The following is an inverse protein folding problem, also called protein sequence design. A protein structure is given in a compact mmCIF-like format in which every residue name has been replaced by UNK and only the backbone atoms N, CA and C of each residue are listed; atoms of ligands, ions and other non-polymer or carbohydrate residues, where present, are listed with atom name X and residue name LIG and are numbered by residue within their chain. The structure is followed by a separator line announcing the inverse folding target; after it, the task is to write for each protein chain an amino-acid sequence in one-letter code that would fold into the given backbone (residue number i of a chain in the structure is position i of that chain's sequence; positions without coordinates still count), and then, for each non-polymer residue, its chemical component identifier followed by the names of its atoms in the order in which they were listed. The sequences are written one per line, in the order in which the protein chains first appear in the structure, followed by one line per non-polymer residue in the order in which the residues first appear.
data_IF_326474027786
#
_entry.id   IF_326474027786
#
_cell.length_a   1.000
_cell.length_b   1.000
_cell.length_c   1.000
_cell.angle_alpha   90.00
_cell.angle_beta   90.00
_cell.angle_gamma   90.00
#
_symmetry.space_group_name_H-M   'P 1'
#
loop_
_entity.id
_entity.type
_entity.pdbx_description
1 polymer ?
#
# COMPACT_ATOMS: atom_id res chain seq x y z
N UNK A 1 10.87 88.35 8.19
CA UNK A 1 9.47 87.68 7.61
C UNK A 1 9.56 86.48 6.81
N UNK A 2 8.69 85.57 7.16
CA UNK A 2 8.29 84.07 6.63
C UNK A 2 9.93 83.05 7.46
N UNK A 3 10.11 81.61 8.17
CA UNK A 3 10.50 80.75 8.38
C UNK A 3 9.68 79.60 7.27
N UNK A 4 10.28 78.74 7.02
CA UNK A 4 9.98 77.29 6.76
C UNK A 4 11.36 76.64 6.90
N UNK A 5 10.59 75.60 7.91
CA UNK A 5 11.48 74.58 8.12
C UNK A 5 10.36 73.15 8.19
N UNK A 6 10.99 72.48 6.92
CA UNK A 6 10.16 71.59 6.99
C UNK A 6 10.36 70.43 7.59
N UNK A 7 9.32 69.85 9.11
CA UNK A 7 9.75 68.30 9.28
C UNK A 7 9.38 67.27 8.33
N UNK A 8 10.02 66.41 8.08
CA UNK A 8 10.35 65.16 6.96
C UNK A 8 9.67 64.06 8.43
N UNK A 9 8.42 63.38 8.53
CA UNK A 9 8.25 62.41 9.10
C UNK A 9 8.68 61.07 8.38
N UNK A 10 9.46 60.54 9.09
CA UNK A 10 10.18 59.22 8.50
C UNK A 10 8.53 58.11 9.12
N UNK A 11 7.96 57.61 8.38
CA UNK A 11 7.20 56.36 9.02
C UNK A 11 8.19 55.14 8.88
N UNK A 12 8.30 54.85 9.66
CA UNK A 12 8.82 53.05 10.08
C UNK A 12 8.24 52.02 9.06
N UNK A 13 8.33 52.24 8.09
CA UNK A 13 8.00 50.54 7.40
C UNK A 13 8.11 49.30 8.16
N UNK A 14 6.89 48.84 9.00
CA UNK A 14 6.92 47.90 9.46
C UNK A 14 7.41 47.01 8.59
N UNK A 15 8.61 45.77 9.09
CA UNK A 15 8.52 44.61 8.52
C UNK A 15 7.59 43.31 9.02
N UNK A 16 6.32 43.49 7.86
CA UNK A 16 5.47 42.23 8.11
C UNK A 16 5.82 41.09 7.70
N UNK A 17 6.75 41.02 7.27
CA UNK A 17 6.88 39.59 6.08
C UNK A 17 7.95 38.23 7.56
N UNK A 18 8.59 39.34 8.27
CA UNK A 18 9.24 38.38 9.19
C UNK A 18 8.89 37.56 10.11
N UNK A 19 7.72 38.87 11.02
CA UNK A 19 6.43 38.23 11.76
C UNK A 19 5.63 37.16 11.34
N UNK A 20 5.86 37.00 10.01
CA UNK A 20 4.67 36.20 9.51
C UNK A 20 5.40 34.66 9.20
N UNK A 21 6.64 34.89 8.84
CA UNK A 21 7.43 33.66 8.62
C UNK A 21 7.66 33.10 10.03
N UNK A 22 8.12 33.69 11.18
CA UNK A 22 8.02 32.87 12.55
C UNK A 22 6.90 32.21 12.91
N UNK A 23 5.69 33.04 12.42
CA UNK A 23 4.22 32.09 12.61
C UNK A 23 3.97 31.07 12.13
N UNK A 24 4.65 31.03 10.68
CA UNK A 24 4.66 29.80 9.90
C UNK A 24 5.42 28.35 10.18
N UNK A 25 6.55 29.25 10.70
CA UNK A 25 7.71 28.07 11.57
C UNK A 25 7.24 27.40 12.90
N UNK A 26 6.44 27.74 13.71
CA UNK A 26 6.01 27.84 14.57
C UNK A 26 4.48 27.08 14.87
N UNK A 27 3.29 27.44 14.15
CA UNK A 27 2.31 27.15 13.96
C UNK A 27 2.02 26.51 12.76
N UNK A 28 2.59 26.29 12.09
CA UNK A 28 2.55 25.94 10.22
C UNK A 28 2.31 24.37 10.62
N UNK A 29 1.40 23.48 9.21
CA UNK A 29 1.45 21.74 9.47
C UNK A 29 2.94 21.79 9.70
N UNK A 30 2.64 20.40 10.03
CA UNK A 30 4.24 19.16 10.92
C UNK A 30 4.18 18.57 9.56
N UNK A 31 5.20 17.65 9.21
CA UNK A 31 5.32 16.25 8.84
C UNK A 31 4.86 15.28 9.57
N UNK A 32 4.02 14.03 8.97
CA UNK A 32 3.34 13.03 9.79
C UNK A 32 4.73 12.60 10.12
N UNK A 33 5.06 12.11 10.85
CA UNK A 33 6.50 11.48 11.83
C UNK A 33 6.81 9.87 11.34
N UNK A 34 5.75 9.16 11.41
CA UNK A 34 5.58 7.81 10.68
C UNK A 34 5.62 7.82 9.08
N UNK A 35 5.53 8.92 8.51
CA UNK A 35 6.10 8.93 6.98
C UNK A 35 7.23 9.50 6.96
N UNK A 36 7.38 9.86 7.52
CA UNK A 36 9.25 10.66 7.25
C UNK A 36 10.11 9.16 8.00
N UNK A 37 9.88 8.38 9.09
CA UNK A 37 10.54 7.52 9.74
C UNK A 37 10.46 6.37 7.86
N UNK A 38 9.07 6.05 7.78
CA UNK A 38 9.33 4.86 6.49
C UNK A 38 9.91 5.58 5.11
N UNK A 39 10.04 6.64 5.09
CA UNK A 39 11.07 7.52 3.94
C UNK A 39 12.45 7.40 4.03
N UNK A 40 12.67 7.84 5.54
CA UNK A 40 14.61 7.35 5.55
C UNK A 40 14.83 6.10 5.78
N UNK A 41 13.63 4.96 6.48
CA UNK A 41 13.70 3.64 6.50
C UNK A 41 14.19 3.05 5.08
N UNK A 42 13.34 3.46 3.96
CA UNK A 42 13.35 3.21 2.48
C UNK A 42 14.16 3.98 2.18
N UNK A 43 14.85 5.21 2.32
CA UNK A 43 16.44 5.43 2.01
C UNK A 43 17.13 4.56 2.44
N UNK A 44 17.72 4.27 3.35
CA UNK A 44 19.12 3.65 4.27
C UNK A 44 18.64 2.08 3.38
N UNK A 45 17.32 1.42 3.05
CA UNK A 45 17.26 0.07 2.71
C UNK A 45 17.95 0.20 1.34
N UNK A 46 17.62 0.94 0.29
CA UNK A 46 17.84 1.47 -1.04
C UNK A 46 19.62 1.80 -0.98
N UNK A 47 19.96 2.55 -0.33
CA UNK A 47 21.72 2.57 0.01
C UNK A 47 22.71 1.54 0.44
N UNK A 48 21.90 0.23 1.57
CA UNK A 48 22.68 -0.29 1.70
C UNK A 48 22.65 -1.38 0.50
N UNK A 49 21.04 -1.90 0.08
CA UNK A 49 20.87 -2.53 -1.45
C UNK A 49 21.66 -1.84 -2.39
N UNK A 50 22.03 -0.76 -2.85
CA UNK A 50 22.56 -0.63 -4.22
C UNK A 50 23.87 -1.40 -4.82
N UNK A 51 24.28 -1.92 -4.13
CA UNK A 51 25.90 -2.48 -4.65
C UNK A 51 25.25 -4.17 -4.63
N UNK A 52 24.52 -4.37 -3.89
CA UNK A 52 23.93 -6.13 -4.56
C UNK A 52 22.89 -6.27 -5.04
N UNK A 53 21.77 -5.86 -4.86
CA UNK A 53 20.64 -5.74 -5.55
C UNK A 53 20.14 -4.20 -5.87
N UNK A 54 20.59 -4.21 -7.63
CA UNK A 54 20.18 -2.54 -7.93
C UNK A 54 18.32 -2.83 -7.99
N UNK A 55 17.94 -4.06 -8.30
CA UNK A 55 16.57 -4.03 -8.69
C UNK A 55 15.42 -3.52 -6.69
N UNK A 56 16.63 -4.28 -6.39
CA UNK A 56 15.63 -4.10 -4.70
C UNK A 56 15.78 -2.55 -4.21
N UNK A 57 16.92 -2.18 -4.61
CA UNK A 57 17.63 -0.65 -4.05
C UNK A 57 16.59 0.27 -5.27
N UNK A 58 16.21 0.26 -6.16
CA UNK A 58 15.63 0.77 -6.87
C UNK A 58 13.98 0.71 -6.30
N UNK A 59 13.70 -0.29 -6.21
CA UNK A 59 12.00 -0.08 -5.49
C UNK A 59 12.28 0.55 -4.14
N UNK A 60 13.16 0.44 -2.94
CA UNK A 60 13.17 1.42 -1.83
C UNK A 60 13.45 2.85 -2.79
N UNK A 61 13.94 2.65 -3.24
CA UNK A 61 13.96 4.39 -3.37
C UNK A 61 13.07 5.39 -3.76
N UNK A 62 12.06 4.43 -4.92
CA UNK A 62 11.35 4.47 -5.39
C UNK A 62 9.67 5.20 -4.26
N UNK A 63 9.58 3.58 -3.02
CA UNK A 63 9.10 3.94 -2.53
C UNK A 63 9.37 5.04 -1.21
N UNK A 64 10.37 5.26 -0.57
CA UNK A 64 11.09 6.41 -0.63
C UNK A 64 10.67 8.20 -0.90
N UNK A 65 10.84 8.10 -2.10
CA UNK A 65 10.50 9.17 -3.33
C UNK A 65 8.54 9.07 -3.14
N UNK A 66 8.02 8.48 -2.98
CA UNK A 66 6.75 8.21 -2.59
C UNK A 66 5.92 9.02 -1.41
N UNK A 67 6.52 8.23 0.14
CA UNK A 67 6.85 8.76 0.92
C UNK A 67 7.09 9.93 1.22
N UNK A 68 7.97 10.62 0.59
CA UNK A 68 7.93 11.89 0.73
C UNK A 68 7.31 13.45 0.50
N UNK A 69 6.74 12.66 -0.81
CA UNK A 69 5.85 13.20 -1.42
C UNK A 69 4.42 13.05 -1.16
N UNK A 70 4.72 12.62 -0.57
CA UNK A 70 3.47 12.62 0.63
C UNK A 70 2.82 13.15 1.71
N UNK A 71 4.27 13.28 2.26
CA UNK A 71 4.35 14.36 3.61
C UNK A 71 4.01 15.32 3.13
N UNK A 72 4.68 16.25 2.03
CA UNK A 72 4.00 17.34 1.41
C UNK A 72 3.18 17.87 1.03
N UNK A 73 2.19 16.23 0.21
CA UNK A 73 0.85 16.85 0.33
C UNK A 73 0.11 17.30 1.48
N UNK A 74 0.10 15.86 2.57
CA UNK A 74 -0.02 16.16 3.67
C UNK A 74 -0.39 17.97 4.33
N UNK A 75 1.22 17.97 3.71
CA UNK A 75 1.40 19.70 4.52
C UNK A 75 1.06 20.72 3.74
N UNK A 76 0.40 20.67 2.54
CA UNK A 76 0.14 21.37 1.42
C UNK A 76 1.31 22.20 0.92
N UNK A 77 0.49 22.77 -0.04
CA UNK A 77 1.57 24.37 -0.87
C UNK A 77 1.19 25.74 -0.49
N UNK A 78 2.40 26.77 -0.37
CA UNK A 78 2.19 27.40 -0.22
C UNK A 78 1.80 28.68 -1.17
N UNK A 79 1.82 29.86 -1.18
CA UNK A 79 1.60 30.96 -2.28
C UNK A 79 2.15 30.12 -3.53
N UNK A 80 3.33 29.83 -3.14
CA UNK A 80 4.63 29.86 -4.21
C UNK A 80 4.35 28.59 -4.71
N UNK A 81 3.79 27.48 -4.37
CA UNK A 81 3.40 26.53 -4.85
C UNK A 81 4.34 25.42 -4.47
N UNK A 82 5.30 25.67 -3.07
CA UNK A 82 6.18 24.74 -2.30
C UNK A 82 5.45 24.76 -1.05
N UNK A 83 6.17 23.45 -0.16
CA UNK A 83 5.38 22.77 0.73
C UNK A 83 6.47 24.46 2.14
N UNK A 84 5.38 24.39 2.61
CA UNK A 84 5.86 25.44 4.13
C UNK A 84 7.11 24.92 5.05
N UNK A 85 8.10 25.72 5.24
CA UNK A 85 9.52 25.43 5.82
C UNK A 85 9.10 24.14 6.99
N UNK A 86 7.88 24.80 8.06
CA UNK A 86 7.66 24.22 8.85
C UNK A 86 7.64 22.63 8.65
N UNK A 87 7.35 21.91 7.65
CA UNK A 87 7.67 20.75 6.87
C UNK A 87 8.76 20.41 5.94
N UNK A 88 9.41 21.42 6.03
CA UNK A 88 10.62 20.75 5.14
C UNK A 88 11.32 19.67 5.62
N UNK A 89 11.08 18.44 5.06
CA UNK A 89 12.22 17.34 5.65
C UNK A 89 13.67 16.82 5.30
N UNK A 90 14.44 17.20 5.63
CA UNK A 90 15.77 17.39 5.19
C UNK A 90 15.77 15.54 5.02
N UNK A 91 15.91 14.74 3.70
CA UNK A 91 16.55 13.47 3.47
C UNK A 91 17.73 13.80 3.53
N UNK A 92 18.74 12.71 4.43
CA UNK A 92 20.27 12.85 4.42
C UNK A 92 20.66 11.74 3.53
N UNK A 93 21.25 12.12 2.68
CA UNK A 93 21.76 11.61 1.62
C UNK A 93 22.89 10.69 1.85
N UNK A 94 23.42 11.22 3.17
CA UNK A 94 25.13 10.73 3.46
C UNK A 94 24.81 10.18 5.08
N UNK A 95 23.70 9.53 4.76
CA UNK A 95 23.66 8.66 6.36
C UNK A 95 24.48 7.50 6.32
N UNK A 96 24.34 7.03 5.49
CA UNK A 96 25.37 5.99 4.45
C UNK A 96 26.56 5.81 5.22
N UNK A 97 27.59 7.19 5.02
CA UNK A 97 28.88 7.49 5.31
C UNK A 97 29.54 7.45 6.68
N UNK A 98 28.21 6.65 7.36
CA UNK A 98 28.73 6.46 8.78
C UNK A 98 29.16 5.20 9.19
N UNK A 99 27.98 4.46 8.40
CA UNK A 99 27.88 2.77 9.17
C UNK A 99 28.83 2.30 7.65
N UNK A 100 29.40 1.66 8.42
CA UNK A 100 30.75 0.28 7.06
C UNK A 100 29.30 -0.89 6.42
N UNK A 101 29.22 -0.37 5.20
CA UNK A 101 28.59 -1.28 4.22
C UNK A 101 28.99 -2.53 5.14
N UNK A 102 27.98 -3.09 5.39
CA UNK A 102 27.75 -4.76 6.18
C UNK A 102 28.29 -5.70 4.74
N UNK A 103 29.53 -6.59 5.55
CA UNK A 103 29.98 -7.58 4.67
C UNK A 103 29.21 -8.61 4.79
N UNK A 104 28.45 -8.64 3.69
CA UNK A 104 26.91 -10.24 3.59
C UNK A 104 26.20 -9.36 3.84
N UNK A 105 25.16 -8.55 3.27
CA UNK A 105 23.85 -8.08 2.93
C UNK A 105 23.32 -9.28 2.41
N UNK A 106 22.17 -9.99 3.41
CA UNK A 106 21.22 -10.57 2.97
C UNK A 106 19.86 -9.46 2.32
N UNK A 107 19.49 -9.68 1.30
CA UNK A 107 18.61 -8.85 0.40
C UNK A 107 16.97 -9.74 0.56
N UNK A 108 16.83 -10.50 0.95
CA UNK A 108 15.38 -11.16 1.76
C UNK A 108 15.27 -10.76 3.02
N UNK A 109 16.41 -11.23 4.20
CA UNK A 109 16.19 -10.12 5.19
C UNK A 109 15.70 -8.68 5.57
N UNK A 110 16.82 -7.39 4.63
CA UNK A 110 16.64 -6.15 4.87
C UNK A 110 14.89 -6.01 4.20
N UNK A 111 14.92 -6.98 2.84
CA UNK A 111 13.29 -6.70 2.23
C UNK A 111 11.84 -6.98 3.06
N UNK A 112 12.43 -8.29 3.63
CA UNK A 112 11.65 -8.88 4.83
C UNK A 112 11.24 -7.77 5.81
N UNK A 113 12.47 -6.90 6.82
CA UNK A 113 11.99 -6.13 7.50
C UNK A 113 11.51 -4.71 7.31
N UNK A 114 12.07 -4.68 5.93
CA UNK A 114 11.20 -3.55 5.39
C UNK A 114 9.30 -3.32 5.51
N UNK A 115 8.84 -4.70 4.85
CA UNK A 115 7.36 -5.25 4.91
C UNK A 115 6.91 -4.93 5.94
N UNK A 116 7.63 -5.78 7.08
CA UNK A 116 7.29 -5.57 8.48
C UNK A 116 7.41 -4.30 9.04
N UNK A 117 8.76 -3.40 8.88
CA UNK A 117 8.27 -2.04 9.64
C UNK A 117 7.01 -1.12 8.93
N UNK A 118 7.03 -1.52 7.66
CA UNK A 118 5.81 -0.58 6.61
C UNK A 118 4.42 -1.40 7.18
N UNK A 119 4.18 -1.82 7.40
CA UNK A 119 2.73 -3.25 7.86
C UNK A 119 2.89 -2.37 9.16
N UNK A 120 3.36 -2.69 10.57
CA UNK A 120 3.45 -2.12 12.03
C UNK A 120 3.23 -0.23 11.63
N UNK A 121 3.55 0.37 10.75
CA UNK A 121 3.14 1.60 10.70
C UNK A 121 2.20 2.05 9.93
N UNK A 122 1.29 1.35 9.76
CA UNK A 122 -0.40 1.45 9.71
C UNK A 122 -1.42 2.15 10.21
N UNK A 123 -0.97 1.54 11.38
CA UNK A 123 -1.75 2.33 12.77
C UNK A 123 -1.28 3.51 13.17
N UNK A 124 -0.22 4.11 12.88
CA UNK A 124 0.94 5.19 13.28
C UNK A 124 0.65 6.35 12.21
N UNK A 125 0.13 6.23 10.94
CA UNK A 125 -0.23 7.15 9.54
C UNK A 125 -1.32 7.95 9.27
N UNK A 126 -1.41 9.11 9.31
CA UNK A 126 -2.76 9.45 9.22
C UNK A 126 -3.36 8.88 8.21
N UNK A 127 -4.92 8.62 8.20
CA UNK A 127 -5.59 7.75 6.92
C UNK A 127 -5.46 8.18 6.17
N UNK A 128 -5.01 9.64 5.27
CA UNK A 128 -4.71 9.74 4.00
C UNK A 128 -3.74 9.30 3.28
N UNK A 129 -2.69 8.79 4.26
CA UNK A 129 -1.74 7.90 3.39
C UNK A 129 -2.05 6.49 3.84
N UNK A 130 -2.41 5.76 4.45
CA UNK A 130 -3.07 4.33 4.41
C UNK A 130 -3.11 3.69 3.30
N UNK A 131 -3.82 3.77 2.17
CA UNK A 131 -3.81 3.53 0.86
C UNK A 131 -2.59 3.20 0.41
N UNK A 132 -1.57 4.67 0.45
CA UNK A 132 -0.40 4.31 -0.48
C UNK A 132 0.53 3.56 0.74
N UNK A 133 0.70 3.62 2.31
CA UNK A 133 1.36 2.47 2.29
C UNK A 133 1.07 1.07 3.09
N UNK A 134 -0.41 0.84 2.58
CA UNK A 134 -0.62 -0.49 2.59
C UNK A 134 -0.15 -1.00 0.78
N UNK A 135 -0.27 -0.37 0.10
CA UNK A 135 0.29 -0.76 -0.97
C UNK A 135 1.93 -0.88 -1.48
N UNK A 136 2.40 -0.07 -0.66
CA UNK A 136 3.81 -0.70 -0.09
C UNK A 136 4.11 -1.78 0.49
N UNK A 137 3.24 -1.97 1.61
CA UNK A 137 3.91 -3.22 2.25
C UNK A 137 2.73 -4.42 1.12
N UNK A 138 2.03 -4.27 0.16
CA UNK A 138 1.97 -5.24 -0.47
C UNK A 138 2.80 -5.66 -1.48
N UNK A 139 3.67 -4.94 -1.73
CA UNK A 139 5.11 -4.81 -3.00
C UNK A 139 5.87 -5.55 -2.69
N UNK A 140 5.99 -5.11 -1.09
CA UNK A 140 7.16 -5.71 -0.38
C UNK A 140 7.09 -7.37 0.10
N UNK A 141 5.53 -7.55 0.38
CA UNK A 141 5.13 -8.73 0.59
C UNK A 141 5.11 -9.81 -0.69
N UNK A 142 5.19 -9.25 -2.17
CA UNK A 142 5.41 -9.54 -3.16
C UNK A 142 6.81 -9.69 -3.27
N UNK A 143 7.80 -9.31 -2.85
CA UNK A 143 9.23 -9.54 -3.18
C UNK A 143 10.09 -11.00 -3.05
N UNK A 144 9.36 -11.72 -2.41
CA UNK A 144 9.09 -13.51 -2.90
C UNK A 144 8.01 -14.00 -2.25
N UNK A 145 7.66 -14.90 -3.44
CA UNK A 145 6.87 -15.93 -3.14
C UNK A 145 6.42 -16.02 -2.10
N UNK A 146 5.86 -16.35 -0.94
CA UNK A 146 5.88 -16.43 0.53
C UNK A 146 4.45 -17.63 0.34
N UNK A 147 4.21 -18.45 1.48
CA UNK A 147 3.04 -19.42 1.40
C UNK A 147 2.50 -18.38 1.73
N UNK A 148 0.88 -18.26 1.89
CA UNK A 148 -0.20 -17.91 2.17
C UNK A 148 -0.09 -18.26 3.57
N UNK A 149 0.03 -17.31 4.85
CA UNK A 149 0.03 -17.13 6.51
C UNK A 149 -1.57 -18.00 6.43
N UNK A 150 -1.02 -18.79 7.75
CA UNK A 150 -2.47 -18.98 8.39
C UNK A 150 -3.55 -18.30 9.00
N UNK A 151 -4.88 -18.23 7.91
CA UNK A 151 -6.08 -17.35 8.24
C UNK A 151 -6.38 -16.83 9.84
N UNK A 152 -5.92 -15.37 10.25
CA UNK A 152 -5.96 -15.18 11.83
C UNK A 152 -8.06 -15.72 12.28
N UNK A 153 -7.85 -15.57 13.42
CA UNK A 153 -9.23 -15.67 13.70
C UNK A 153 -9.66 -13.72 13.75
N UNK A 154 -10.65 -14.11 13.49
CA UNK A 154 -11.96 -12.54 12.78
C UNK A 154 -12.49 -12.03 13.89
N UNK A 155 -12.94 -10.91 13.92
CA UNK A 155 -13.17 -10.02 15.02
C UNK A 155 -14.49 -9.80 13.99
N UNK A 156 -15.80 -9.82 14.51
CA UNK A 156 -17.37 -9.88 14.24
C UNK A 156 -17.59 -9.26 13.53
N UNK A 157 -16.95 -7.82 13.55
CA UNK A 157 -16.63 -6.64 12.42
C UNK A 157 -16.32 -7.14 11.63
N UNK A 158 -15.38 -7.81 11.31
CA UNK A 158 -14.97 -7.91 9.77
C UNK A 158 -15.43 -9.42 8.78
N UNK A 159 -16.52 -9.85 9.75
CA UNK A 159 -17.04 -11.26 9.32
C UNK A 159 -17.99 -10.97 7.76
N UNK A 160 -18.69 -9.66 7.59
CA UNK A 160 -19.25 -9.19 6.58
C UNK A 160 -18.25 -9.20 5.31
N UNK A 161 -17.51 -8.75 5.32
CA UNK A 161 -16.20 -8.16 4.39
C UNK A 161 -15.63 -9.64 4.59
N UNK A 162 -15.28 -10.54 5.07
CA UNK A 162 -14.49 -12.01 5.14
C UNK A 162 -15.63 -12.46 3.97
N UNK A 163 -16.94 -12.58 4.03
CA UNK A 163 -18.14 -13.13 3.58
C UNK A 163 -18.31 -12.86 1.92
N UNK A 164 -18.41 -11.57 1.76
CA UNK A 164 -18.11 -11.07 0.53
C UNK A 164 -16.92 -11.17 -0.42
N UNK A 165 -15.94 -11.58 0.65
CA UNK A 165 -14.32 -11.87 -0.37
C UNK A 165 -14.06 -13.60 -0.02
N UNK A 166 -15.26 -14.56 0.75
CA UNK A 166 -15.41 -15.68 0.12
C UNK A 166 -16.49 -15.94 -1.23
N UNK A 167 -17.51 -15.33 -1.52
CA UNK A 167 -18.17 -15.08 -2.62
C UNK A 167 -17.10 -14.92 -3.90
N UNK A 168 -16.68 -13.50 -3.63
CA UNK A 168 -15.75 -13.21 -4.61
C UNK A 168 -14.75 -14.33 -5.13
N UNK A 169 -14.32 -14.94 -4.16
CA UNK A 169 -13.25 -16.55 -4.65
C UNK A 169 -14.16 -17.36 -5.04
N UNK A 170 -15.59 -17.57 -4.93
CA UNK A 170 -16.27 -18.49 -5.54
C UNK A 170 -16.36 -18.65 -7.09
N UNK A 171 -16.66 -16.63 -7.28
CA UNK A 171 -16.63 -16.43 -8.52
C UNK A 171 -15.38 -16.81 -9.25
N UNK A 172 -14.04 -16.33 -8.78
CA UNK A 172 -12.93 -16.65 -9.42
C UNK A 172 -12.62 -17.98 -10.11
N UNK A 173 -12.79 -18.55 -8.86
CA UNK A 173 -12.63 -20.12 -8.85
C UNK A 173 -13.55 -20.87 -10.61
N UNK A 174 -14.99 -20.46 -10.39
CA UNK A 174 -15.88 -20.58 -11.62
C UNK A 174 -15.39 -20.11 -12.72
N UNK A 175 -15.14 -18.63 -12.78
CA UNK A 175 -14.84 -18.01 -13.84
C UNK A 175 -13.25 -18.62 -14.58
N UNK A 176 -12.29 -19.22 -13.86
CA UNK A 176 -10.88 -19.44 -14.10
C UNK A 176 -11.67 -21.20 -14.59
N UNK A 177 -12.39 -22.10 -13.78
CA UNK A 177 -13.14 -23.53 -15.10
C UNK A 177 -13.87 -23.32 -16.06
N UNK A 178 -14.05 -22.25 -15.96
CA UNK A 178 -15.01 -22.06 -17.34
C UNK A 178 -14.16 -21.83 -18.60
N UNK A 179 -13.27 -21.04 -18.45
CA UNK A 179 -12.22 -20.35 -19.32
C UNK A 179 -11.25 -21.43 -19.63
N UNK A 180 -10.94 -22.38 -18.83
CA UNK A 180 -10.44 -24.07 -19.10
C UNK A 180 -10.38 -24.85 -20.24
N UNK A 181 -12.21 -24.40 -20.51
CA UNK A 181 -12.89 -25.44 -21.54
C UNK A 181 -12.87 -24.85 -22.65
N UNK A 182 -12.15 -23.46 -22.36
CA UNK A 182 -11.54 -22.83 -24.00
C UNK A 182 -10.21 -22.66 -24.20
N UNK A 183 -9.17 -22.83 -23.29
CA UNK A 183 -8.08 -22.32 -23.06
C UNK A 183 -7.06 -23.31 -23.84
N UNK A 184 -6.16 -22.75 -24.52
CA UNK A 184 -4.79 -23.19 -25.30
C UNK A 184 -4.12 -24.07 -24.39
N UNK A 185 -3.33 -25.35 -24.55
CA UNK A 185 -2.78 -26.10 -23.62
C UNK A 185 -1.58 -25.72 -23.12
N UNK A 186 -0.81 -24.00 -23.34
CA UNK A 186 -0.05 -23.23 -23.02
C UNK A 186 -0.15 -22.67 -21.70
N UNK A 187 -1.91 -22.87 -21.44
CA UNK A 187 -3.07 -21.51 -20.07
C UNK A 187 -2.90 -22.57 -19.17
N UNK A 188 -3.24 -24.41 -19.51
CA UNK A 188 -3.52 -25.47 -18.28
C UNK A 188 -2.93 -25.07 -17.15
N UNK A 189 -1.51 -25.30 -17.20
CA UNK A 189 -0.44 -24.79 -16.37
C UNK A 189 -0.57 -23.66 -15.32
N UNK A 190 -0.88 -22.46 -15.89
CA UNK A 190 -1.08 -21.04 -15.17
C UNK A 190 -2.56 -21.25 -15.10
N UNK A 191 -3.63 -21.76 -15.26
CA UNK A 191 -5.28 -21.51 -14.77
C UNK A 191 -4.97 -22.56 -13.44
N UNK A 192 -4.27 -23.88 -13.54
CA UNK A 192 -4.32 -25.16 -12.08
C UNK A 192 -3.85 -24.40 -11.54
N UNK A 193 -2.35 -23.38 -11.46
CA UNK A 193 -2.07 -22.68 -10.62
C UNK A 193 -2.71 -21.60 -9.67
N UNK A 194 -3.84 -21.17 -10.30
CA UNK A 194 -4.76 -20.34 -9.54
C UNK A 194 -5.40 -20.89 -9.22
N UNK A 195 -6.25 -21.66 -9.83
CA UNK A 195 -7.45 -22.20 -9.10
C UNK A 195 -7.29 -22.96 -7.87
N UNK A 196 -5.47 -23.98 -7.54
CA UNK A 196 -5.26 -24.23 -6.33
C UNK A 196 -5.10 -22.87 -5.38
N UNK A 197 -4.32 -21.48 -5.92
CA UNK A 197 -4.39 -20.40 -5.02
C UNK A 197 -5.73 -20.22 -4.88
N UNK A 198 -6.61 -20.29 -5.10
CA UNK A 198 -8.00 -19.78 -4.49
C UNK A 198 -8.47 -20.31 -4.14
N UNK A 199 -8.70 -21.63 -4.10
CA UNK A 199 -9.08 -23.30 -3.34
C UNK A 199 -8.47 -23.04 -1.97
N UNK A 200 -6.99 -22.20 -1.63
CA UNK A 200 -6.51 -22.27 -0.63
C UNK A 200 -7.15 -20.91 0.32
N UNK A 201 -6.96 -20.06 -0.21
CA UNK A 201 -7.56 -18.35 0.10
C UNK A 201 -9.00 -18.98 0.86
N UNK A 202 -10.13 -19.83 -0.46
CA UNK A 202 -11.47 -19.88 0.09
C UNK A 202 -11.56 -20.98 1.58
N UNK A 203 -10.42 -22.25 1.46
CA UNK A 203 -10.27 -22.86 2.60
C UNK A 203 -10.14 -21.99 3.94
N UNK A 204 -9.21 -21.05 3.73
CA UNK A 204 -8.76 -19.96 4.70
C UNK A 204 -10.32 -19.24 5.16
N UNK A 205 -11.09 -18.38 4.36
CA UNK A 205 -12.06 -17.57 4.67
C UNK A 205 -13.22 -18.47 5.89
N UNK A 206 -13.40 -20.01 4.76
CA UNK A 206 -14.02 -20.81 5.55
C UNK A 206 -14.18 -21.33 6.63
N UNK A 207 -12.65 -21.30 7.38
CA UNK A 207 -11.81 -21.82 8.40
C UNK A 207 -12.14 -20.53 9.51
N UNK A 208 -12.18 -19.59 9.19
CA UNK A 208 -11.95 -18.08 9.58
C UNK A 208 -13.38 -17.88 10.13
N UNK A 209 -14.80 -18.03 8.93
CA UNK A 209 -16.17 -17.57 9.23
C UNK A 209 -16.51 -18.77 10.12
N UNK A 210 -16.23 -19.96 9.97
CA UNK A 210 -16.79 -21.31 10.89
C UNK A 210 -17.36 -20.55 12.08
N UNK A 211 -16.84 -20.27 12.81
CA UNK A 211 -17.07 -19.32 14.22
C UNK A 211 -18.20 -18.66 14.26
N UNK A 212 -18.36 -17.76 13.37
CA UNK A 212 -19.11 -16.49 13.21
C UNK A 212 -20.53 -17.12 12.80
N UNK A 213 -20.78 -18.08 12.50
CA UNK A 213 -22.09 -18.69 12.02
C UNK A 213 -22.40 -19.05 10.88
N UNK A 214 -23.29 -18.66 9.56
CA UNK A 214 -23.61 -19.09 8.39
C UNK A 214 -22.54 -18.41 7.33
N UNK A 215 -21.30 -19.90 7.08
CA UNK A 215 -20.36 -19.69 5.96
C UNK A 215 -21.57 -19.66 4.78
N UNK A 216 -21.34 -18.70 3.61
CA UNK A 216 -21.81 -18.74 2.19
C UNK A 216 -21.05 -19.73 1.53
N UNK A 217 -22.21 -20.42 0.64
CA UNK A 217 -22.19 -21.74 -0.58
C UNK A 217 -21.44 -21.03 -1.68
N UNK A 218 -20.91 -21.59 -2.71
CA UNK A 218 -20.68 -20.99 -3.83
C UNK A 218 -22.20 -21.19 -4.40
N UNK A 219 -22.68 -20.41 -5.49
CA UNK A 219 -23.62 -20.58 -6.29
C UNK A 219 -23.53 -21.61 -7.53
N UNK A 220 -24.72 -22.09 -8.07
CA UNK A 220 -24.06 -23.27 -9.39
C UNK A 220 -23.90 -22.74 -10.60
N UNK A 221 -24.03 -21.32 -10.88
CA UNK A 221 -23.52 -20.25 -11.87
C UNK A 221 -23.34 -18.98 -11.68
N UNK A 222 -22.31 -18.47 -12.21
CA UNK A 222 -21.98 -17.22 -12.30
C UNK A 222 -22.14 -16.36 -13.73
N UNK A 223 -23.15 -15.34 -13.40
CA UNK A 223 -23.34 -14.48 -15.11
C UNK A 223 -22.59 -13.50 -14.97
N UNK A 224 -22.06 -12.81 -15.83
CA UNK A 224 -21.27 -11.62 -16.05
C UNK A 224 -22.01 -10.81 -16.56
N UNK A 225 -22.16 -9.45 -15.52
CA UNK A 225 -23.56 -8.36 -15.66
C UNK A 225 -22.69 -7.97 -17.11
N UNK A 226 -23.65 -6.60 -17.97
CA UNK A 226 -23.23 -6.31 -19.24
C UNK A 226 -22.16 -5.47 -19.11
N UNK A 227 -21.34 -4.73 -18.28
CA UNK A 227 -20.34 -3.72 -17.31
C UNK A 227 -19.01 -4.66 -17.48
N UNK A 228 -19.00 -5.99 -17.21
CA UNK A 228 -18.18 -7.18 -16.71
C UNK A 228 -17.94 -7.93 -18.07
N UNK A 229 -16.50 -8.36 -18.31
CA UNK A 229 -16.13 -9.27 -19.61
C UNK A 229 -16.75 -10.50 -19.73
N UNK A 230 -17.23 -10.38 -20.81
CA UNK A 230 -18.00 -11.31 -21.35
C UNK A 230 -17.27 -12.73 -20.87
N UNK A 231 -18.10 -14.01 -20.60
CA UNK A 231 -17.04 -15.50 -20.52
C UNK A 231 -16.84 -15.87 -21.94
N UNK A 232 -15.60 -16.53 -22.27
CA UNK A 232 -14.57 -17.12 -23.54
C UNK A 232 -15.52 -17.92 -24.14
N UNK A 233 -15.08 -17.83 -25.51
CA UNK A 233 -16.24 -18.68 -26.41
C UNK A 233 -14.73 -19.60 -27.34
N UNK A 234 -13.58 -18.88 -26.86
CA UNK A 234 -12.35 -19.79 -27.92
C UNK A 234 -11.19 -19.04 -26.57
N UNK A 235 -9.98 -19.64 -27.41
CA UNK A 235 -8.67 -19.55 -26.78
C UNK A 235 -8.09 -18.02 -26.56
N UNK A 236 -8.70 -17.38 -27.57
CA UNK A 236 -8.17 -16.29 -27.58
C UNK A 236 -8.89 -14.85 -26.81
N UNK A 237 -10.01 -15.47 -26.46
CA UNK A 237 -11.33 -14.76 -25.45
C UNK A 237 -10.76 -15.68 -24.13
N UNK A 238 -10.36 -16.69 -24.13
CA UNK A 238 -10.03 -17.24 -22.61
C UNK A 238 -8.81 -16.96 -22.06
N UNK A 239 -7.65 -16.04 -22.80
CA UNK A 239 -6.81 -15.57 -22.57
C UNK A 239 -6.82 -14.11 -21.95
N UNK A 240 -7.59 -13.42 -22.54
CA UNK A 240 -7.97 -12.11 -22.37
C UNK A 240 -8.61 -12.80 -21.10
N UNK A 241 -9.91 -13.17 -20.39
CA UNK A 241 -10.31 -13.87 -19.52
C UNK A 241 -9.98 -13.63 -18.74
N UNK A 242 -8.92 -14.65 -18.31
CA UNK A 242 -7.73 -15.14 -17.32
C UNK A 242 -6.94 -14.06 -16.68
N UNK A 243 -6.65 -13.11 -18.21
CA UNK A 243 -5.65 -11.96 -17.68
C UNK A 243 -6.56 -10.78 -16.72
N UNK A 244 -7.83 -10.92 -17.10
CA UNK A 244 -8.63 -9.88 -16.75
C UNK A 244 -9.09 -10.63 -15.58
N UNK A 245 -9.53 -11.73 -15.34
CA UNK A 245 -9.52 -12.16 -13.72
C UNK A 245 -8.38 -12.34 -12.60
N UNK A 246 -7.01 -12.43 -13.23
CA UNK A 246 -5.91 -12.04 -12.19
C UNK A 246 -5.56 -10.50 -11.87
N UNK A 247 -6.06 -9.33 -12.78
CA UNK A 247 -6.21 -7.75 -12.47
C UNK A 247 -7.32 -7.48 -11.77
N UNK A 248 -8.43 -8.08 -11.99
CA UNK A 248 -9.43 -7.56 -11.18
C UNK A 248 -9.44 -8.45 -9.54
N UNK A 249 -8.46 -9.59 -9.21
CA UNK A 249 -8.43 -10.00 -8.29
C UNK A 249 -7.34 -9.38 -7.67
N UNK A 250 -6.38 -8.75 -7.80
CA UNK A 250 -5.05 -8.15 -7.80
C UNK A 250 -6.06 -6.69 -7.01
N UNK A 251 -6.54 -5.98 -7.63
CA UNK A 251 -7.36 -4.91 -7.59
C UNK A 251 -8.17 -5.15 -5.94
N UNK A 252 -9.03 -5.94 -6.04
CA UNK A 252 -10.28 -6.70 -4.62
C UNK A 252 -9.15 -6.56 -3.63
N UNK A 253 -8.43 -7.23 -3.91
CA UNK A 253 -7.82 -7.37 -2.51
C UNK A 253 -6.61 -6.93 -2.19
N UNK A 254 -6.39 -5.88 -3.46
CA UNK A 254 -5.38 -4.50 -2.46
C UNK A 254 -6.55 -3.42 -1.60
N UNK A 255 -7.82 -3.95 -2.27
CA UNK A 255 -8.83 -2.92 -1.66
C UNK A 255 -9.11 -3.16 -0.32
N UNK A 256 -9.17 -4.64 -0.49
CA UNK A 256 -9.45 -5.34 1.26
C UNK A 256 -8.84 -4.94 2.20
N UNK A 257 -7.52 -4.89 1.69
CA UNK A 257 -6.31 -4.52 2.48
C UNK A 257 -6.05 -3.35 3.04
N UNK A 258 -6.53 -2.08 1.57
CA UNK A 258 -6.79 -0.75 1.92
C UNK A 258 -7.75 -0.83 2.88
N UNK A 259 -8.88 -0.88 3.03
CA UNK A 259 -10.23 -0.77 3.89
C UNK A 259 -9.92 -1.24 5.27
N UNK A 260 -9.30 -2.21 5.56
CA UNK A 260 -8.14 -2.62 7.15
C UNK A 260 -8.05 -2.44 7.63
N UNK A 261 -6.67 -1.13 6.92
CA UNK A 261 -6.23 -0.48 7.33
C UNK A 261 -6.49 0.76 8.52
N UNK A 262 -7.71 1.12 8.15
CA UNK A 262 -8.85 2.41 8.50
C UNK A 262 -8.32 2.26 9.82
N UNK A 263 -9.15 3.49 10.39
CA UNK A 263 -8.39 2.89 12.09
C UNK A 263 -9.63 2.57 12.94
N UNK A 264 -9.74 1.69 13.43
CA UNK A 264 -10.71 1.65 14.35
C UNK A 264 -10.33 0.61 15.82
N UNK A 265 -9.79 1.58 15.50
CA UNK A 265 -9.35 1.38 17.41
C UNK A 265 -8.77 -0.31 17.94
N UNK A 266 -7.09 -0.49 17.90
CA UNK A 266 -6.56 -1.61 17.36
C UNK A 266 -6.39 -2.49 18.37
N UNK A 267 -7.29 -4.06 18.14
CA UNK A 267 -6.73 -5.55 18.71
C UNK A 267 -6.31 -6.22 18.02
N UNK A 268 -5.45 -7.51 18.42
CA UNK A 268 -4.32 -8.12 17.99
C UNK A 268 -4.80 -8.49 17.04
N UNK A 269 -6.29 -9.48 16.90
CA UNK A 269 -6.97 -9.74 15.93
C UNK A 269 -7.32 -8.94 14.53
N UNK A 270 -7.51 -7.99 14.58
CA UNK A 270 -7.80 -7.21 13.43
C UNK A 270 -6.27 -6.70 12.82
N UNK A 271 -5.52 -6.31 13.70
CA UNK A 271 -3.82 -6.44 13.32
C UNK A 271 -3.62 -7.81 12.54
N UNK A 272 -3.74 -8.46 12.98
CA UNK A 272 -3.79 -10.21 12.21
C UNK A 272 -4.39 -10.00 10.64
N UNK A 273 -6.05 -9.84 10.66
CA UNK A 273 -6.80 -9.81 9.62
C UNK A 273 -6.24 -8.90 8.70
N UNK A 274 -5.55 -7.75 8.75
CA UNK A 274 -5.00 -6.66 7.78
C UNK A 274 -4.05 -6.95 7.12
N UNK A 275 -3.01 -7.79 7.79
CA UNK A 275 -1.52 -8.76 7.75
C UNK A 275 -2.14 -9.47 6.66
N UNK A 276 -3.03 -10.70 7.08
CA UNK A 276 -3.20 -11.54 6.02
C UNK A 276 -4.02 -10.98 4.39
N UNK A 277 -4.68 -10.16 4.90
CA UNK A 277 -5.38 -8.94 3.92
C UNK A 277 -4.05 -9.19 2.78
N UNK A 278 -3.05 -8.36 3.60
CA UNK A 278 -1.53 -7.56 2.76
C UNK A 278 -0.98 -9.10 2.01
N UNK A 279 -1.14 -10.49 2.74
CA UNK A 279 -0.17 -11.14 2.38
C UNK A 279 -0.95 -11.30 1.01
N UNK A 280 -2.41 -11.77 1.06
CA UNK A 280 -3.15 -12.32 -0.25
C UNK A 280 -2.67 -11.76 -1.58
N UNK A 281 -2.90 -9.91 -1.30
CA UNK A 281 -3.12 -8.94 -2.21
C UNK A 281 -1.74 -8.94 -2.53
N UNK A 282 -0.85 -9.17 -2.11
CA UNK A 282 0.57 -9.48 -2.77
C UNK A 282 0.95 -10.72 -3.28
N UNK A 283 0.32 -12.21 -2.94
CA UNK A 283 0.13 -13.57 -3.97
C UNK A 283 -0.65 -13.42 -4.99
N UNK A 284 -1.78 -12.21 -5.06
CA UNK A 284 -2.45 -11.86 -6.42
C UNK A 284 -1.83 -10.61 -7.47
N UNK A 285 -0.99 -9.97 -6.79
CA UNK A 285 0.38 -9.26 -8.07
C UNK A 285 1.35 -10.03 -8.56
N UNK A 286 1.74 -11.18 -8.37
CA UNK A 286 2.62 -12.22 -8.46
C UNK A 286 1.94 -13.00 -10.04
N UNK A 287 0.48 -12.87 -10.56
CA UNK A 287 -0.08 -13.18 -11.49
C UNK A 287 -0.47 -12.69 -12.82
#
# INVERSE_FOLDING_TARGET
MATLTALGALAPALSGCQAVDSIVDYFGPRPDEALVGLGRSADADAQQLAAVDPHASQLRSEQADALYAEVERLCGRNEKGAAPRSCEVQRDPQAADQEPAAENIDVIEVMDQAAVHTRDALSEVSAESRALVTNQAIILDAWEPSQLPESPELDPSEAARARELLEWEYEQVYGLDFARSYAAPSMEENIDDRLEMHEKRIAALQKALAPLGEVPQPAPAYEPTPEEMPLPSDAASAQAFVDHLGWNDSLEWSSAASQAAAPTAEGEERVAWRNWLIAVAAQSRGL
#
